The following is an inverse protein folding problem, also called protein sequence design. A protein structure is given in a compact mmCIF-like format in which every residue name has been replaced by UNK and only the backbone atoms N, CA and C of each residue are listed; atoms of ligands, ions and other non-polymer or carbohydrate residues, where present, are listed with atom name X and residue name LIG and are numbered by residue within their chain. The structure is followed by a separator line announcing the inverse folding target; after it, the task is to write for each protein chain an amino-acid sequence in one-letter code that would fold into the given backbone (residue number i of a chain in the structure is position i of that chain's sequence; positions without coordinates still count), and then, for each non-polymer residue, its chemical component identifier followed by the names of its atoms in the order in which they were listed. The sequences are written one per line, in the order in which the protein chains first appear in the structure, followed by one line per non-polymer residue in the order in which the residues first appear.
data_IF_084209886484
#
_entry.id   IF_084209886484
#
_cell.length_a   1.000
_cell.length_b   1.000
_cell.length_c   1.000
_cell.angle_alpha   90.00
_cell.angle_beta   90.00
_cell.angle_gamma   90.00
#
_symmetry.space_group_name_H-M   'P 1'
#
loop_
_entity.id
_entity.type
_entity.pdbx_description
1 polymer ?
#
# COMPACT_ATOMS: atom_id res chain seq x y z
N UNK A 1 -63.71 24.47 18.36
CA UNK A 1 -63.46 22.96 19.01
C UNK A 1 -62.53 22.69 18.04
N UNK A 2 -61.36 22.64 18.62
CA UNK A 2 -60.34 22.19 18.05
C UNK A 2 -59.85 20.57 17.42
N UNK A 3 -59.84 20.43 15.99
CA UNK A 3 -59.63 18.95 15.54
C UNK A 3 -58.47 19.50 14.46
N UNK A 4 -57.05 19.71 15.52
CA UNK A 4 -56.21 20.19 14.66
C UNK A 4 -54.57 19.14 15.50
N UNK A 5 -55.42 18.33 16.39
CA UNK A 5 -54.47 16.75 16.70
C UNK A 5 -54.08 15.95 16.02
N UNK A 6 -54.27 15.24 14.50
CA UNK A 6 -54.35 13.85 14.37
C UNK A 6 -53.40 13.96 13.23
N UNK A 7 -52.24 14.83 13.30
CA UNK A 7 -51.09 14.40 12.16
C UNK A 7 -50.33 15.10 12.80
N UNK A 8 -49.52 14.13 14.19
CA UNK A 8 -48.28 14.11 14.77
C UNK A 8 -47.86 12.94 14.18
N UNK A 9 -47.63 13.06 13.12
CA UNK A 9 -46.17 11.65 12.79
C UNK A 9 -45.33 12.04 13.14
N UNK A 10 -44.97 11.12 14.14
CA UNK A 10 -43.84 10.85 14.86
C UNK A 10 -42.89 10.62 13.66
N UNK A 11 -41.77 11.60 13.29
CA UNK A 11 -40.89 11.61 13.18
C UNK A 11 -39.92 10.12 13.63
N UNK A 12 -39.38 9.39 12.55
CA UNK A 12 -38.91 7.97 13.43
C UNK A 12 -38.01 8.52 13.86
N UNK A 13 -37.71 7.95 14.94
CA UNK A 13 -36.29 8.54 16.11
C UNK A 13 -35.14 8.10 15.12
N UNK A 14 -34.84 9.23 15.08
CA UNK A 14 -33.00 9.06 14.22
C UNK A 14 -32.18 7.90 14.79
N UNK A 15 -31.70 6.39 14.00
CA UNK A 15 -31.21 5.91 14.66
C UNK A 15 -30.15 6.42 14.53
N UNK A 16 -29.32 6.10 15.83
CA UNK A 16 -27.70 6.48 15.88
C UNK A 16 -27.31 6.17 15.12
N UNK A 17 -26.76 7.10 14.57
CA UNK A 17 -25.73 7.22 13.07
C UNK A 17 -24.84 6.68 14.16
N UNK A 18 -24.16 5.03 14.03
CA UNK A 18 -22.99 4.25 14.52
C UNK A 18 -21.61 5.08 13.89
N UNK A 19 -21.25 6.56 14.51
CA UNK A 19 -20.58 7.39 13.90
C UNK A 19 -18.76 6.41 13.76
N UNK A 20 -19.06 5.00 12.66
CA UNK A 20 -17.38 4.17 12.57
C UNK A 20 -16.62 5.50 12.11
N UNK A 21 -15.90 6.36 12.65
CA UNK A 21 -15.09 7.50 12.50
C UNK A 21 -13.70 5.79 12.81
N UNK A 22 -13.20 5.26 11.96
CA UNK A 22 -12.07 5.09 12.34
C UNK A 22 -11.27 5.49 12.84
N UNK A 23 -10.85 5.23 13.55
CA UNK A 23 -9.20 6.07 14.36
C UNK A 23 -8.93 6.82 13.45
N UNK A 24 -8.23 7.89 13.09
CA UNK A 24 -7.10 8.64 12.40
C UNK A 24 -5.94 7.56 12.58
N UNK A 25 -5.80 7.24 13.76
CA UNK A 25 -4.49 6.71 14.03
C UNK A 25 -4.17 5.20 13.38
N UNK A 26 -5.69 4.17 13.46
CA UNK A 26 -5.55 3.15 13.00
C UNK A 26 -5.40 3.14 11.36
N UNK A 27 -6.32 4.15 10.50
CA UNK A 27 -6.07 4.24 9.00
C UNK A 27 -4.47 4.70 9.02
N UNK A 28 -3.97 5.26 9.36
CA UNK A 28 -2.35 5.57 9.27
C UNK A 28 -1.33 4.33 9.81
N UNK A 29 -1.83 3.92 10.47
CA UNK A 29 -0.70 2.99 11.00
C UNK A 29 -1.00 1.57 10.60
N UNK A 30 -2.35 0.84 9.69
CA UNK A 30 -2.67 0.08 9.59
C UNK A 30 -1.40 -0.58 8.27
N UNK A 31 -1.45 0.29 7.16
CA UNK A 31 -0.44 0.39 6.39
C UNK A 31 1.00 0.40 6.21
N UNK A 32 1.03 1.21 7.16
CA UNK A 32 2.81 1.07 7.36
C UNK A 32 2.70 -0.51 8.64
N UNK A 33 2.43 -1.01 9.33
CA UNK A 33 2.04 -2.54 10.02
C UNK A 33 2.37 -3.26 8.79
N UNK A 34 1.09 -3.08 8.16
CA UNK A 34 1.12 -4.61 7.20
C UNK A 34 2.19 -4.61 6.35
N UNK A 35 2.99 -3.58 5.64
CA UNK A 35 3.96 -3.56 4.99
C UNK A 35 5.14 -3.90 5.68
N UNK A 36 5.94 -3.75 6.21
CA UNK A 36 6.73 -4.40 7.82
C UNK A 36 6.09 -5.59 8.25
N UNK A 37 5.02 -5.70 8.20
CA UNK A 37 4.80 -7.80 8.34
C UNK A 37 4.87 -8.00 7.07
N UNK A 38 4.79 -7.64 5.53
CA UNK A 38 5.15 -8.39 4.49
C UNK A 38 6.59 -8.30 4.28
N UNK A 39 7.49 -7.30 4.79
CA UNK A 39 9.29 -7.45 4.57
C UNK A 39 10.02 -9.00 5.69
N UNK A 40 8.62 -8.82 7.18
CA UNK A 40 9.21 -10.13 7.34
C UNK A 40 8.88 -11.62 7.40
N UNK A 41 7.57 -11.12 6.70
CA UNK A 41 7.47 -13.29 6.49
C UNK A 41 7.74 -13.81 5.71
N UNK A 42 8.84 -13.19 4.73
CA UNK A 42 9.83 -14.57 3.79
C UNK A 42 10.63 -15.04 4.55
N UNK A 43 11.07 -14.09 6.06
CA UNK A 43 11.96 -14.67 6.72
C UNK A 43 10.81 -16.21 7.51
N UNK A 44 10.06 -16.08 7.76
CA UNK A 44 9.30 -17.18 8.44
C UNK A 44 9.04 -18.41 7.66
N UNK A 45 8.86 -18.18 6.12
CA UNK A 45 8.48 -19.21 5.58
C UNK A 45 9.66 -20.07 4.75
N UNK A 46 11.05 -19.16 5.01
CA UNK A 46 12.20 -19.53 4.62
C UNK A 46 12.72 -20.83 4.63
N UNK A 47 11.70 -22.34 4.77
CA UNK A 47 11.90 -23.66 5.00
C UNK A 47 11.89 -24.22 3.45
N UNK A 48 11.91 -23.24 2.65
CA UNK A 48 11.94 -23.94 1.15
C UNK A 48 13.15 -23.18 0.18
N UNK A 49 14.11 -24.14 -0.10
CA UNK A 49 15.33 -24.04 -0.69
C UNK A 49 14.97 -23.03 -2.53
N UNK A 50 14.13 -22.16 -2.39
CA UNK A 50 13.53 -21.65 -3.74
C UNK A 50 14.22 -20.00 -3.44
N UNK A 51 14.89 -19.85 -4.36
CA UNK A 51 15.99 -18.31 -4.35
C UNK A 51 15.52 -17.07 -4.57
N UNK A 52 14.02 -17.66 -5.19
CA UNK A 52 13.21 -16.03 -5.65
C UNK A 52 11.86 -16.40 -4.91
N UNK A 53 11.79 -15.36 -3.76
CA UNK A 53 10.47 -15.21 -2.86
C UNK A 53 9.67 -13.65 -3.57
N UNK A 54 8.49 -13.72 -4.09
CA UNK A 54 7.77 -12.59 -3.96
C UNK A 54 8.18 -11.72 -3.15
N UNK A 55 8.08 -10.70 -3.99
CA UNK A 55 8.36 -9.45 -3.06
C UNK A 55 7.01 -8.78 -2.37
N UNK A 56 6.74 -9.57 -1.03
CA UNK A 56 5.50 -9.44 -0.98
C UNK A 56 5.04 -7.98 0.17
N UNK A 57 6.12 -7.46 0.61
CA UNK A 57 6.11 -5.98 1.28
C UNK A 57 5.96 -5.00 0.20
N UNK A 58 6.54 -5.18 -1.20
CA UNK A 58 6.58 -4.32 -2.27
C UNK A 58 5.02 -3.93 -2.59
N UNK A 59 4.35 -5.81 -2.83
CA UNK A 59 2.88 -5.60 -3.23
C UNK A 59 2.00 -5.31 -2.80
N UNK A 60 2.41 -5.46 -1.15
CA UNK A 60 1.37 -4.71 -0.08
C UNK A 60 1.37 -3.28 -0.46
N UNK A 61 2.75 -2.41 -0.54
CA UNK A 61 3.19 -1.33 -0.59
C UNK A 61 2.08 -0.08 -1.27
N UNK A 62 2.53 -1.10 -2.66
CA UNK A 62 1.29 -0.51 -3.93
C UNK A 62 0.38 -1.07 -3.87
N UNK A 63 -0.36 -2.15 -3.35
CA UNK A 63 -1.86 -2.19 -3.41
C UNK A 63 -2.49 -0.96 -1.97
N UNK A 64 -1.87 -0.67 -1.29
CA UNK A 64 -2.27 0.36 -0.28
C UNK A 64 -1.81 1.67 -1.07
N UNK A 65 -1.13 2.39 -2.12
CA UNK A 65 -0.67 3.30 -2.79
C UNK A 65 -2.37 4.11 -3.28
N UNK A 66 -1.87 2.66 -4.24
CA UNK A 66 -3.44 2.73 -5.50
C UNK A 66 -5.04 2.70 -4.83
N UNK A 67 -5.01 1.93 -3.50
CA UNK A 67 -6.07 2.11 -2.48
C UNK A 67 -6.81 3.35 -1.73
N UNK A 68 -5.54 3.81 -1.31
CA UNK A 68 -5.61 4.58 -0.71
C UNK A 68 -4.62 5.59 -1.09
N UNK A 69 -4.50 7.07 -2.07
CA UNK A 69 -4.27 7.78 -2.27
C UNK A 69 -3.55 8.73 -0.86
N UNK A 70 -2.35 9.11 -1.22
CA UNK A 70 -2.29 9.62 0.12
C UNK A 70 -2.00 9.49 1.81
N UNK A 71 -2.43 7.93 2.33
CA UNK A 71 -2.14 7.51 3.08
C UNK A 71 -0.45 7.17 3.52
N UNK A 72 0.16 6.85 2.27
CA UNK A 72 1.38 6.77 2.39
C UNK A 72 2.33 8.22 1.64
N UNK A 73 3.13 8.68 2.51
CA UNK A 73 3.16 9.72 1.52
C UNK A 73 4.71 9.47 0.91
N UNK A 74 5.31 10.35 -0.07
CA UNK A 74 6.04 10.05 -0.69
C UNK A 74 7.42 9.81 -0.41
N UNK A 75 7.27 9.88 0.72
CA UNK A 75 8.79 9.86 1.23
C UNK A 75 8.55 8.14 2.16
N UNK A 76 7.66 8.06 2.39
CA UNK A 76 7.75 6.56 2.68
C UNK A 76 8.33 5.34 2.33
N UNK A 77 8.78 5.14 1.17
CA UNK A 77 9.61 4.01 0.46
C UNK A 77 11.15 4.18 0.91
N UNK A 78 11.55 5.04 1.74
CA UNK A 78 12.71 4.90 2.39
C UNK A 78 13.05 4.04 3.55
N UNK A 79 11.83 4.39 4.26
CA UNK A 79 11.64 4.13 5.49
C UNK A 79 11.17 2.64 5.62
N UNK A 80 10.44 2.58 4.55
CA UNK A 80 9.82 0.99 4.38
C UNK A 80 11.05 0.10 3.67
N UNK A 81 11.60 1.03 2.05
CA UNK A 81 12.77 -0.18 1.82
C UNK A 81 13.61 -0.69 2.36
N UNK A 82 14.18 0.42 3.43
CA UNK A 82 15.16 0.09 4.91
C UNK A 82 14.68 -1.08 5.36
N UNK A 83 13.72 -1.01 6.06
CA UNK A 83 12.72 -2.61 6.66
C UNK A 83 13.15 -3.54 5.42
N UNK A 84 12.82 -3.54 4.27
CA UNK A 84 12.90 -4.71 3.28
C UNK A 84 14.26 -4.73 3.24
N UNK A 85 15.12 -4.54 2.86
CA UNK A 85 16.43 -4.00 2.62
C UNK A 85 17.55 -4.76 4.04
N UNK A 86 17.15 -4.56 5.05
CA UNK A 86 17.31 -5.15 6.43
C UNK A 86 16.85 -6.92 6.28
N UNK A 87 15.77 -7.18 5.87
CA UNK A 87 15.20 -9.18 5.86
C UNK A 87 15.21 -9.61 4.65
N UNK A 88 15.52 -9.26 3.67
CA UNK A 88 15.27 -9.83 2.01
C UNK A 88 16.16 -10.21 1.51
N UNK A 89 17.75 -9.75 2.64
CA UNK A 89 19.25 -10.15 2.37
C UNK A 89 19.56 -9.71 0.76
N UNK A 90 18.89 -8.47 0.02
CA UNK A 90 19.88 -7.70 -1.20
C UNK A 90 20.88 -7.28 -0.77
N UNK A 91 21.37 -6.41 -1.55
CA UNK A 91 22.44 -5.83 -1.44
C UNK A 91 21.92 -4.10 -0.48
N UNK A 92 22.35 -3.86 0.27
CA UNK A 92 21.91 -2.85 1.06
C UNK A 92 21.89 -1.79 0.33
N UNK A 93 20.70 -0.93 0.39
CA UNK A 93 20.08 0.37 -0.42
C UNK A 93 19.05 -0.25 -1.84
N UNK A 94 19.23 -1.37 -2.31
CA UNK A 94 18.55 -1.91 -3.33
C UNK A 94 16.94 -1.18 -3.03
N UNK A 95 16.47 -1.84 -2.11
CA UNK A 95 15.21 -1.92 -1.87
C UNK A 95 14.63 -0.20 -1.73
N UNK A 96 15.54 0.21 -0.82
CA UNK A 96 15.25 2.11 -0.54
C UNK A 96 15.09 2.51 -1.72
N UNK A 97 15.70 2.37 -2.65
CA UNK A 97 16.49 2.83 -4.09
C UNK A 97 15.47 2.59 -4.97
N UNK A 98 14.45 1.38 -5.50
CA UNK A 98 13.51 0.97 -5.83
C UNK A 98 12.49 1.34 -5.42
N UNK A 99 11.90 1.41 -4.06
CA UNK A 99 11.09 1.94 -3.48
C UNK A 99 10.77 3.32 -3.36
N UNK A 100 12.13 4.00 -3.49
CA UNK A 100 11.61 5.92 -3.57
C UNK A 100 11.37 6.18 -5.09
N UNK A 101 11.72 5.52 -6.17
CA UNK A 101 11.39 5.41 -7.59
C UNK A 101 10.43 4.79 -7.66
N UNK A 102 9.39 4.30 -6.97
CA UNK A 102 8.08 3.73 -7.63
C UNK A 102 7.26 4.42 -6.71
N UNK A 103 7.54 5.35 -5.55
CA UNK A 103 6.89 6.12 -5.13
C UNK A 103 6.37 7.61 -5.94
N UNK A 104 7.79 7.70 -6.85
CA UNK A 104 7.69 9.41 -7.43
C UNK A 104 7.21 8.75 -8.71
N UNK A 105 6.85 7.48 -9.43
CA UNK A 105 6.54 7.27 -10.86
C UNK A 105 4.98 7.22 -10.13
N UNK A 106 4.52 6.41 -9.02
CA UNK A 106 2.87 6.53 -8.50
C UNK A 106 2.89 8.09 -8.50
N UNK A 107 3.31 8.61 -8.09
CA UNK A 107 3.06 10.25 -7.51
C UNK A 107 2.91 10.59 -8.81
N UNK A 108 3.51 10.79 -9.96
CA UNK A 108 3.55 10.95 -11.40
C UNK A 108 2.35 10.77 -12.20
N UNK A 109 2.07 9.45 -11.70
CA UNK A 109 0.72 8.63 -12.64
C UNK A 109 -0.38 9.52 -11.84
N UNK A 110 -0.13 9.74 -10.47
CA UNK A 110 -1.69 10.24 -10.28
C UNK A 110 -1.96 11.29 -10.10
N UNK A 111 -0.84 12.23 -10.28
CA UNK A 111 -0.71 13.64 -11.24
C UNK A 111 -1.48 13.55 -12.58
N UNK A 112 -0.91 13.39 -13.36
CA UNK A 112 -1.36 12.73 -15.09
C UNK A 112 -2.28 11.97 -15.17
N UNK A 113 -2.72 11.32 -14.75
CA UNK A 113 -3.99 10.45 -15.05
C UNK A 113 -5.10 9.89 -13.79
N UNK A 114 -6.20 12.01 -13.84
CA UNK A 114 -7.06 11.87 -13.25
C UNK A 114 -8.30 10.77 -13.43
N UNK A 115 -8.31 10.42 -14.17
CA UNK A 115 -9.04 8.91 -14.76
C UNK A 115 -9.02 7.94 -14.39
N UNK A 116 -8.96 7.37 -13.28
CA UNK A 116 -8.50 6.51 -12.63
C UNK A 116 -9.26 5.03 -13.33
N UNK A 117 -9.41 4.06 -14.06
CA UNK A 117 -10.46 3.32 -14.39
C UNK A 117 -9.63 1.70 -13.44
N UNK A 118 -10.07 1.00 -13.26
CA UNK A 118 -9.84 -0.21 -12.92
C UNK A 118 -8.42 -1.22 -13.35
N UNK A 119 -8.80 -1.09 -14.78
CA UNK A 119 -8.24 -1.62 -15.97
C UNK A 119 -6.32 -0.94 -15.70
N UNK A 120 -6.30 0.39 -15.60
CA UNK A 120 -5.35 1.11 -15.28
C UNK A 120 -4.83 0.93 -14.27
N UNK A 121 -5.11 1.07 -13.54
CA UNK A 121 -4.61 0.43 -11.75
C UNK A 121 -3.82 -0.81 -12.30
N UNK A 122 -4.54 -1.75 -12.22
CA UNK A 122 -4.17 -2.89 -12.59
C UNK A 122 -2.47 -2.89 -13.67
N UNK A 123 -3.17 -2.39 -14.76
CA UNK A 123 -1.42 -1.94 -16.10
C UNK A 123 -0.49 -1.70 -14.89
N UNK A 124 -1.09 -0.39 -14.03
CA UNK A 124 0.21 0.78 -13.51
C UNK A 124 0.86 -0.74 -12.20
N UNK A 125 0.47 -1.52 -11.35
CA UNK A 125 0.68 -2.24 -10.47
C UNK A 125 1.74 -3.58 -11.13
N UNK A 126 0.72 -3.59 -12.42
CA UNK A 126 1.59 -5.36 -12.95
C UNK A 126 3.21 -4.66 -13.47
N UNK A 127 2.93 -3.41 -13.95
CA UNK A 127 4.27 -2.90 -14.59
C UNK A 127 5.44 -2.53 -13.60
N UNK A 128 4.94 -1.85 -12.56
CA UNK A 128 5.85 -1.75 -11.22
C UNK A 128 6.59 -2.57 -10.68
N UNK A 129 5.50 -3.86 -10.60
CA UNK A 129 5.91 -5.03 -9.94
C UNK A 129 6.75 -5.61 -10.55
N UNK A 130 6.47 -5.40 -12.23
CA UNK A 130 7.56 -6.11 -13.62
C UNK A 130 8.60 -5.87 -13.57
N UNK A 131 8.67 -3.92 -12.65
CA UNK A 131 9.97 -3.65 -13.26
C UNK A 131 11.09 -3.63 -12.07
N UNK A 132 10.48 -3.92 -10.81
CA UNK A 132 11.24 -3.85 -9.74
C UNK A 132 11.76 -5.46 -9.92
N UNK A 133 11.18 -6.29 -10.20
CA UNK A 133 11.47 -7.83 -10.17
C UNK A 133 13.05 -7.74 -10.90
N UNK A 134 12.58 -7.09 -11.96
CA UNK A 134 13.59 -6.82 -13.00
C UNK A 134 14.85 -6.28 -12.63
N UNK A 135 14.78 -5.21 -12.30
CA UNK A 135 16.06 -4.47 -11.67
C UNK A 135 16.04 -4.92 -10.45
N UNK A 136 15.59 -5.06 -9.28
CA UNK A 136 16.10 -6.01 -7.87
C UNK A 136 16.93 -7.36 -8.68
N UNK A 137 16.52 -8.39 -9.58
CA UNK A 137 17.41 -9.22 -10.08
C UNK A 137 18.92 -8.55 -10.54
N UNK A 138 18.84 -7.77 -11.63
CA UNK A 138 20.29 -6.96 -12.34
C UNK A 138 20.57 -6.40 -11.18
N UNK A 139 20.41 -5.41 -9.81
CA UNK A 139 21.38 -5.52 -9.09
C UNK A 139 22.02 -6.49 -8.65
N UNK A 140 21.37 -7.85 -8.25
CA UNK A 140 21.80 -8.64 -7.36
C UNK A 140 22.77 -9.37 -8.07
N UNK A 141 22.55 -9.39 -9.01
CA UNK A 141 23.67 -10.33 -10.36
C UNK A 141 24.77 -9.08 -10.44
N UNK A 142 24.73 -7.64 -10.18
CA UNK A 142 26.19 -6.77 -10.56
C UNK A 142 26.69 -7.33 -8.99
N UNK A 143 25.96 -7.05 -8.05
CA UNK A 143 26.73 -7.05 -6.85
C UNK A 143 27.23 -8.85 -6.45
N UNK A 144 26.77 -9.90 -7.11
CA UNK A 144 27.24 -11.26 -7.14
C UNK A 144 28.63 -11.23 -8.00
N UNK A 145 28.59 -10.31 -8.98
CA UNK A 145 29.28 -10.47 -9.93
C UNK A 145 31.43 -9.95 -9.57
#
# INVERSE_FOLDING_TARGET
MSKSRLFQIDAPASRPRINRTASPILALSVPWISVIIGSIAPAWFVIASAPVLPPFAFLIFVSWRQLRPGVLPMWAGLPLGLVDDLYSGQPMGSAILLWSIACIVLDIIETRLPWRNFATEWLVASGLITAYIILSLGIANLAGA
#
